data_IF_208393888624
#
_entry.id   IF_208393888624
#
_cell.length_a   1.000
_cell.length_b   1.000
_cell.length_c   1.000
_cell.angle_alpha   90.00
_cell.angle_beta   90.00
_cell.angle_gamma   90.00
#
_symmetry.space_group_name_H-M   'P 1'
#
loop_
_entity.id
_entity.type
_entity.pdbx_description
1 polymer ?
#
# COMPACT_ATOMS: atom_id res chain seq x y z
N UNK A 1 -0.86 -51.53 -5.33
CA UNK A 1 -0.63 -50.23 -5.20
C UNK A 1 0.60 -49.49 -5.12
N UNK A 2 1.55 -48.69 -5.92
CA UNK A 2 2.58 -48.57 -5.60
C UNK A 2 3.07 -47.86 -4.26
N UNK A 3 3.97 -47.91 -3.17
CA UNK A 3 4.20 -46.71 -2.37
C UNK A 3 3.95 -45.38 -3.23
N UNK A 4 4.51 -45.13 -4.54
CA UNK A 4 4.21 -43.72 -4.88
C UNK A 4 2.74 -43.15 -5.44
N UNK A 5 2.12 -44.53 -5.46
CA UNK A 5 0.55 -44.26 -5.86
C UNK A 5 -0.65 -43.87 -4.48
N UNK A 6 0.32 -44.61 -3.58
CA UNK A 6 -0.63 -44.20 -2.02
C UNK A 6 -0.15 -42.95 -1.84
N UNK A 7 1.22 -42.88 -1.45
CA UNK A 7 1.71 -41.25 -1.36
C UNK A 7 0.99 -39.97 -2.16
N UNK A 8 0.81 -40.56 -3.53
CA UNK A 8 -0.05 -39.40 -4.80
C UNK A 8 -1.47 -39.41 -4.17
N UNK A 9 -2.08 -40.48 -3.23
CA UNK A 9 -3.54 -40.28 -3.38
C UNK A 9 -4.25 -39.72 -1.44
N UNK A 10 -2.46 -39.65 -1.05
CA UNK A 10 -3.01 -39.27 0.94
C UNK A 10 -2.50 -37.83 0.69
N UNK A 11 -1.47 -37.67 -0.49
CA UNK A 11 -1.14 -36.25 -0.76
C UNK A 11 -2.12 -35.33 -1.23
N UNK A 12 -3.06 -35.98 -2.49
CA UNK A 12 -4.46 -35.12 -2.83
C UNK A 12 -5.42 -35.21 -2.07
N UNK A 13 -5.80 -36.10 -1.11
CA UNK A 13 -6.75 -36.08 -0.35
C UNK A 13 -6.89 -35.11 0.90
N UNK A 14 -4.92 -35.12 1.53
CA UNK A 14 -4.77 -34.23 2.63
C UNK A 14 -4.12 -33.01 2.72
N UNK A 15 -4.39 -32.15 0.64
CA UNK A 15 -3.63 -31.39 0.17
C UNK A 15 -4.06 -29.90 0.80
N UNK A 16 -5.27 -29.66 1.79
CA UNK A 16 -5.49 -28.39 2.29
C UNK A 16 -4.97 -28.53 3.84
N UNK A 17 -4.36 -29.42 4.29
CA UNK A 17 -3.42 -30.08 6.04
C UNK A 17 -2.21 -29.70 5.30
N UNK A 18 -1.28 -30.93 3.87
CA UNK A 18 -0.08 -30.69 3.45
C UNK A 18 0.56 -29.28 3.34
N UNK A 19 -0.30 -28.77 2.75
CA UNK A 19 -0.13 -27.52 1.72
C UNK A 19 0.30 -26.33 2.70
N UNK A 20 -0.34 -26.46 3.80
CA UNK A 20 0.41 -25.54 4.85
C UNK A 20 1.49 -25.87 6.17
N UNK A 21 1.84 -27.09 5.95
CA UNK A 21 2.71 -28.31 6.89
C UNK A 21 4.19 -27.80 5.80
N UNK A 22 3.70 -28.19 4.39
CA UNK A 22 4.98 -27.85 3.39
C UNK A 22 5.22 -26.51 3.19
N UNK A 23 4.95 -25.69 3.55
CA UNK A 23 5.38 -24.18 3.15
C UNK A 23 5.25 -23.68 4.54
N UNK A 24 5.10 -23.93 5.88
CA UNK A 24 6.06 -23.77 6.98
C UNK A 24 6.84 -24.81 7.65
N UNK A 25 6.77 -25.86 6.89
CA UNK A 25 8.37 -26.79 7.56
C UNK A 25 9.16 -27.40 6.58
N UNK A 26 9.05 -27.31 5.45
CA UNK A 26 9.65 -28.16 4.92
C UNK A 26 10.08 -27.40 3.53
N UNK A 27 9.51 -26.06 3.30
CA UNK A 27 10.14 -25.07 2.16
C UNK A 27 9.65 -23.85 2.28
N UNK A 28 10.86 -22.73 2.87
CA UNK A 28 10.76 -22.11 3.27
C UNK A 28 11.44 -20.37 2.92
N UNK A 29 11.39 -19.55 2.56
CA UNK A 29 11.90 -18.54 2.21
C UNK A 29 11.85 -17.49 3.35
N UNK A 30 12.84 -16.98 4.24
CA UNK A 30 13.40 -15.91 5.46
C UNK A 30 13.80 -15.13 4.66
N UNK A 31 13.04 -13.44 5.58
CA UNK A 31 13.65 -12.36 4.83
C UNK A 31 14.14 -11.95 6.02
N UNK A 32 15.65 -11.25 6.28
CA UNK A 32 16.07 -10.64 7.70
C UNK A 32 16.44 -9.11 7.11
N UNK A 33 16.90 -8.90 8.46
CA UNK A 33 18.05 -7.14 7.80
C UNK A 33 19.50 -8.21 9.16
N UNK A 34 20.68 -7.93 8.42
CA UNK A 34 21.44 -8.12 9.11
C UNK A 34 22.29 -6.54 9.26
N UNK A 35 23.60 -6.39 9.65
CA UNK A 35 24.36 -5.56 9.67
C UNK A 35 24.52 -4.63 8.53
N UNK A 36 24.87 -3.29 8.84
CA UNK A 36 24.72 -2.60 8.16
C UNK A 36 23.80 -2.76 7.01
N UNK A 37 22.18 -2.59 7.56
CA UNK A 37 21.15 -2.85 6.86
C UNK A 37 21.15 -3.66 6.09
N UNK A 38 22.02 -4.79 5.65
CA UNK A 38 22.26 -6.00 4.66
C UNK A 38 20.54 -6.64 4.09
N UNK A 39 20.00 -7.03 3.58
CA UNK A 39 19.25 -7.54 3.16
C UNK A 39 19.45 -9.16 2.85
N UNK A 40 19.23 -9.78 4.11
CA UNK A 40 19.69 -11.19 3.67
C UNK A 40 18.15 -11.99 4.08
N UNK A 41 17.81 -13.32 2.23
CA UNK A 41 16.96 -13.70 1.82
C UNK A 41 17.75 -15.07 2.11
N UNK A 42 17.35 -16.27 2.82
CA UNK A 42 17.34 -17.34 3.17
C UNK A 42 16.33 -18.21 2.39
N UNK A 43 16.64 -18.96 1.74
CA UNK A 43 15.94 -20.32 1.61
C UNK A 43 15.96 -22.24 2.38
N UNK A 44 15.09 -22.09 3.17
CA UNK A 44 15.92 -23.20 3.63
C UNK A 44 14.82 -24.45 3.74
N UNK A 45 15.15 -25.53 3.65
CA UNK A 45 14.50 -26.90 3.52
C UNK A 45 14.90 -27.54 4.48
N UNK A 46 13.70 -27.81 5.48
CA UNK A 46 13.15 -28.54 6.92
C UNK A 46 14.14 -27.98 7.54
N UNK A 47 14.39 -26.52 7.66
CA UNK A 47 14.85 -25.48 8.96
C UNK A 47 16.32 -25.23 8.23
N UNK A 48 16.74 -26.26 7.14
CA UNK A 48 18.68 -26.62 6.74
C UNK A 48 18.46 -25.19 5.69
N UNK A 49 19.15 -24.04 5.90
CA UNK A 49 19.33 -23.15 4.78
C UNK A 49 20.22 -24.05 3.60
N UNK A 50 20.00 -23.69 2.58
CA UNK A 50 19.79 -24.19 1.26
C UNK A 50 20.77 -23.28 0.86
N UNK A 51 20.08 -22.06 0.19
CA UNK A 51 20.40 -20.56 -0.43
C UNK A 51 20.32 -19.42 0.37
N UNK A 52 21.12 -18.70 0.52
CA UNK A 52 21.22 -17.31 1.21
C UNK A 52 22.01 -16.37 0.55
N UNK A 53 21.23 -15.32 -0.06
CA UNK A 53 21.58 -13.86 -0.27
C UNK A 53 21.51 -12.74 0.25
N UNK A 54 22.63 -12.50 0.09
CA UNK A 54 23.19 -11.13 1.12
C UNK A 54 23.15 -10.10 0.33
N UNK A 55 22.61 -8.92 0.52
CA UNK A 55 22.27 -8.01 -0.36
C UNK A 55 22.40 -6.53 0.73
N UNK A 56 23.93 -5.95 0.21
CA UNK A 56 24.36 -5.01 0.48
C UNK A 56 23.92 -3.49 0.21
N UNK A 57 24.64 -2.44 0.29
CA UNK A 57 24.67 -0.85 -0.72
C UNK A 57 25.54 -0.90 -1.73
N UNK A 58 26.59 -2.26 -1.23
CA UNK A 58 28.01 -2.40 -2.04
C UNK A 58 27.94 -3.66 -3.03
N UNK A 59 27.16 -4.66 -2.61
CA UNK A 59 27.53 -5.74 -2.96
C UNK A 59 26.42 -6.77 -2.77
N UNK A 60 26.24 -7.72 -3.53
CA UNK A 60 25.26 -8.73 -3.64
C UNK A 60 26.25 -9.93 -3.33
N UNK A 61 26.16 -10.86 -2.13
CA UNK A 61 26.51 -12.33 -2.38
C UNK A 61 25.82 -13.64 -1.95
N UNK A 62 25.99 -14.54 -2.70
CA UNK A 62 25.15 -15.64 -2.94
C UNK A 62 25.44 -16.86 -2.35
N UNK A 63 24.94 -17.74 -1.72
CA UNK A 63 25.41 -18.62 -0.68
C UNK A 63 24.83 -19.88 -1.10
N UNK A 64 25.51 -20.95 -1.25
CA UNK A 64 24.94 -22.39 -0.97
C UNK A 64 25.20 -22.75 0.28
N UNK A 65 24.20 -23.97 0.92
CA UNK A 65 24.63 -23.39 2.33
C UNK A 65 25.63 -22.87 2.36
N UNK A 66 26.54 -23.52 3.80
CA UNK A 66 27.65 -22.25 4.47
C UNK A 66 28.72 -21.82 3.23
N UNK A 67 28.31 -22.36 1.77
CA UNK A 67 29.77 -21.56 0.93
C UNK A 67 29.23 -20.38 -0.15
N UNK A 68 30.08 -19.50 0.09
CA UNK A 68 29.82 -18.04 -1.19
C UNK A 68 30.08 -18.76 -2.54
N UNK A 69 29.46 -18.83 -3.43
CA UNK A 69 29.16 -19.03 -4.46
C UNK A 69 29.15 -17.97 -5.58
N UNK A 70 29.07 -17.33 -5.16
CA UNK A 70 28.75 -15.55 -5.76
C UNK A 70 29.06 -14.09 -5.49
N UNK A 71 29.83 -13.59 -5.66
CA UNK A 71 30.27 -12.11 -5.36
C UNK A 71 29.83 -11.16 -6.55
N UNK A 72 28.94 -9.99 -6.63
CA UNK A 72 28.65 -9.02 -6.86
C UNK A 72 28.91 -7.94 -6.66
N UNK A 73 29.88 -7.25 -6.91
CA UNK A 73 30.29 -5.77 -6.14
C UNK A 73 29.37 -5.06 -7.16
N UNK A 74 28.92 -4.14 -6.65
CA UNK A 74 28.11 -2.94 -6.73
C UNK A 74 28.62 -1.68 -7.11
N UNK A 75 29.90 -1.80 -7.41
CA UNK A 75 30.91 -0.37 -8.30
C UNK A 75 30.34 0.33 -9.39
N UNK A 76 31.42 0.89 -9.72
CA UNK A 76 31.07 1.83 -11.04
C UNK A 76 30.16 0.86 -12.35
N UNK A 77 30.84 -0.12 -12.36
CA UNK A 77 30.23 -0.76 -14.01
C UNK A 77 28.66 -1.14 -13.50
N UNK A 78 28.25 -1.40 -11.96
CA UNK A 78 27.19 -2.04 -11.72
C UNK A 78 26.45 -0.48 -12.17
N UNK A 79 26.71 0.61 -11.41
CA UNK A 79 26.01 1.89 -12.07
C UNK A 79 26.04 2.34 -13.23
N UNK A 80 26.55 2.27 -14.11
CA UNK A 80 27.09 2.24 -15.64
C UNK A 80 26.06 1.78 -15.74
N UNK A 81 25.86 0.06 -15.80
CA UNK A 81 25.05 -0.67 -16.41
C UNK A 81 23.34 -0.02 -16.06
N UNK A 82 23.14 0.13 -15.04
CA UNK A 82 21.82 0.91 -14.64
C UNK A 82 21.61 1.91 -15.02
N UNK A 83 22.60 3.12 -15.18
CA UNK A 83 22.48 4.40 -15.77
C UNK A 83 22.26 3.50 -17.47
N UNK A 84 22.22 2.97 -18.15
CA UNK A 84 22.21 2.80 -19.61
C UNK A 84 20.62 2.51 -19.55
N UNK A 85 20.12 1.09 -18.25
CA UNK A 85 19.08 0.68 -18.48
C UNK A 85 17.94 1.70 -18.24
N UNK A 86 17.85 2.33 -17.24
CA UNK A 86 17.59 4.06 -16.97
C UNK A 86 17.33 4.54 -18.09
N UNK A 87 18.34 5.29 -19.22
CA UNK A 87 18.62 5.75 -20.21
C UNK A 87 17.57 5.52 -21.31
N UNK A 88 17.69 4.17 -21.41
CA UNK A 88 16.64 3.48 -22.37
C UNK A 88 15.25 3.52 -22.06
N UNK A 89 14.87 2.67 -20.85
CA UNK A 89 13.28 3.08 -20.55
C UNK A 89 13.02 4.51 -20.56
N UNK A 90 13.73 5.72 -20.51
CA UNK A 90 13.16 7.04 -20.49
C UNK A 90 12.97 7.57 -22.21
N UNK A 91 13.91 7.19 -22.89
CA UNK A 91 14.21 7.01 -23.94
C UNK A 91 12.87 6.67 -24.86
N UNK A 92 12.33 5.57 -24.50
CA UNK A 92 11.01 4.94 -24.78
C UNK A 92 10.13 5.29 -24.51
N UNK A 93 10.10 6.06 -23.70
CA UNK A 93 8.51 7.25 -23.11
C UNK A 93 8.51 8.10 -23.72
N UNK A 94 9.77 8.72 -24.34
CA UNK A 94 10.10 9.78 -25.34
C UNK A 94 9.93 10.72 -24.58
N UNK A 95 11.57 10.72 -23.64
CA UNK A 95 12.26 11.36 -22.55
C UNK A 95 13.69 11.15 -22.81
N UNK A 96 14.19 12.68 -22.64
CA UNK A 96 15.97 12.49 -22.37
C UNK A 96 16.41 12.04 -20.86
N UNK A 97 16.81 11.29 -20.11
CA UNK A 97 17.35 11.11 -19.06
C UNK A 97 18.10 12.68 -18.80
N UNK A 98 19.02 13.01 -19.43
CA UNK A 98 19.66 13.91 -18.78
C UNK A 98 19.52 15.37 -18.88
N UNK A 99 17.89 15.39 -19.31
CA UNK A 99 16.83 16.91 -18.75
C UNK A 99 16.85 16.92 -17.22
N UNK A 100 16.72 16.33 -16.86
CA UNK A 100 16.28 15.82 -15.13
C UNK A 100 17.95 15.62 -13.94
N UNK A 101 17.66 16.32 -13.06
CA UNK A 101 18.49 16.79 -12.38
C UNK A 101 17.96 15.45 -10.99
N UNK A 102 16.96 14.91 -11.20
CA UNK A 102 16.55 14.13 -10.09
C UNK A 102 15.55 13.32 -10.57
N UNK A 103 15.64 11.63 -10.39
CA UNK A 103 15.11 10.76 -11.10
C UNK A 103 13.89 9.88 -9.82
N UNK A 104 13.06 9.83 -9.58
CA UNK A 104 12.25 9.13 -8.02
C UNK A 104 11.79 7.83 -8.93
N UNK A 105 11.83 7.29 -8.21
CA UNK A 105 11.64 5.25 -8.11
C UNK A 105 10.94 5.21 -7.25
N UNK A 106 9.68 5.06 -7.79
CA UNK A 106 8.28 4.47 -7.06
C UNK A 106 8.04 2.85 -6.85
N UNK A 107 8.22 2.19 -5.89
CA UNK A 107 8.31 0.96 -5.98
C UNK A 107 6.96 0.67 -4.58
N UNK A 108 6.62 1.75 -4.13
CA UNK A 108 6.65 1.54 -2.29
C UNK A 108 4.50 1.04 -2.72
N UNK A 109 4.05 0.70 -1.73
CA UNK A 109 2.43 0.91 -1.60
C UNK A 109 1.90 1.74 -1.65
N UNK A 110 0.37 2.43 -1.86
CA UNK A 110 -0.10 3.23 -2.25
C UNK A 110 -0.22 4.35 -1.01
N UNK A 111 -0.45 3.69 0.37
CA UNK A 111 -0.41 4.40 1.48
C UNK A 111 1.05 5.29 1.86
N UNK A 112 2.21 4.86 1.19
CA UNK A 112 3.35 5.43 1.58
C UNK A 112 3.70 6.20 0.36
N UNK A 113 3.52 6.20 -0.35
CA UNK A 113 3.33 6.83 -1.84
C UNK A 113 2.91 8.03 -1.45
N UNK A 114 1.35 7.89 -1.46
CA UNK A 114 0.89 9.06 -1.26
C UNK A 114 0.74 9.63 -0.25
N UNK A 115 1.14 9.48 1.20
CA UNK A 115 1.71 10.32 2.13
C UNK A 115 2.89 11.05 2.09
N UNK A 116 4.55 10.47 1.15
CA UNK A 116 5.51 10.95 0.83
C UNK A 116 5.09 12.11 0.32
N UNK A 117 4.30 12.00 -1.31
CA UNK A 117 4.30 12.95 -2.05
C UNK A 117 3.31 13.82 -1.54
N UNK A 118 2.36 13.44 -0.71
CA UNK A 118 1.21 14.81 0.22
C UNK A 118 1.97 15.63 1.20
N UNK A 119 3.12 14.94 2.04
CA UNK A 119 3.94 15.85 2.94
C UNK A 119 5.33 15.80 2.71
N UNK A 120 6.31 14.66 1.89
CA UNK A 120 7.35 14.85 2.15
C UNK A 120 8.61 15.44 1.11
N UNK A 121 7.47 15.21 -0.02
CA UNK A 121 8.28 15.59 -1.52
C UNK A 121 8.84 16.75 -1.43
N UNK A 122 8.19 17.79 -0.90
CA UNK A 122 8.45 19.44 -1.11
C UNK A 122 9.41 19.63 0.15
N UNK A 123 9.55 19.30 1.10
CA UNK A 123 10.73 19.72 2.27
C UNK A 123 11.60 18.44 1.84
N UNK A 124 11.98 17.63 0.98
CA UNK A 124 13.17 16.67 0.84
C UNK A 124 13.58 17.30 -0.74
N UNK A 125 12.92 17.93 -1.32
CA UNK A 125 13.52 18.72 -2.49
C UNK A 125 14.21 20.24 -2.25
N UNK A 126 13.84 20.78 -1.09
CA UNK A 126 14.33 22.12 -0.29
C UNK A 126 15.78 21.51 0.20
N UNK A 127 15.70 20.46 0.82
CA UNK A 127 17.18 19.91 1.07
C UNK A 127 18.08 19.39 0.44
N UNK A 128 17.95 18.82 -0.74
CA UNK A 128 18.42 18.75 -2.07
C UNK A 128 18.94 19.63 -3.01
N UNK A 129 18.59 21.34 -2.58
CA UNK A 129 17.93 22.17 -3.69
C UNK A 129 17.36 21.78 -5.20
N UNK A 130 16.48 21.68 -5.24
CA UNK A 130 15.69 20.76 -6.20
C UNK A 130 14.16 21.58 -6.38
N UNK A 131 14.88 22.76 -6.73
CA UNK A 131 13.68 23.83 -7.03
C UNK A 131 12.75 23.76 -7.87
N UNK A 132 12.84 22.91 -9.12
CA UNK A 132 12.03 22.98 -10.26
C UNK A 132 11.76 21.57 -10.63
N UNK A 133 10.12 21.73 -10.62
CA UNK A 133 9.55 20.54 -11.15
C UNK A 133 9.71 20.23 -12.17
N UNK A 134 10.53 20.42 -13.43
CA UNK A 134 10.82 20.09 -14.41
C UNK A 134 12.04 19.52 -14.95
N UNK A 135 12.72 19.62 -13.71
CA UNK A 135 14.19 18.80 -13.42
C UNK A 135 14.10 17.55 -12.79
N UNK A 136 13.20 17.02 -12.59
CA UNK A 136 12.37 15.84 -11.71
C UNK A 136 11.75 15.17 -12.82
N UNK A 137 12.09 13.84 -12.46
CA UNK A 137 10.96 12.82 -13.35
C UNK A 137 10.88 11.69 -12.25
N UNK A 138 9.73 11.07 -12.71
CA UNK A 138 9.04 10.16 -11.73
C UNK A 138 8.91 8.61 -12.78
N UNK A 139 8.95 7.81 -11.88
CA UNK A 139 8.83 6.23 -12.51
C UNK A 139 7.88 5.57 -11.89
N UNK A 140 7.05 5.08 -11.85
CA UNK A 140 6.21 4.59 -11.51
C UNK A 140 6.46 3.01 -12.10
N UNK A 141 6.07 1.99 -10.79
CA UNK A 141 6.72 0.90 -10.93
C UNK A 141 4.85 -0.02 -11.05
N UNK A 142 3.84 0.98 -10.88
CA UNK A 142 2.82 0.29 -10.74
C UNK A 142 1.32 1.46 -11.26
N UNK A 143 0.53 0.97 -12.06
CA UNK A 143 -0.56 1.89 -12.56
C UNK A 143 -0.83 2.96 -11.68
N UNK A 144 -1.22 2.44 -10.44
CA UNK A 144 -2.17 3.55 -9.17
C UNK A 144 -0.93 4.23 -8.84
N UNK A 145 0.06 4.24 -9.21
CA UNK A 145 1.33 5.08 -8.80
C UNK A 145 1.01 6.57 -9.67
N UNK A 146 0.81 6.34 -11.05
CA UNK A 146 0.60 7.26 -11.99
C UNK A 146 -1.01 8.38 -11.42
N UNK A 147 -1.53 7.28 -11.00
CA UNK A 147 -2.89 8.22 -10.93
C UNK A 147 -2.81 9.14 -9.77
N UNK A 148 -1.80 8.44 -8.82
CA UNK A 148 -1.39 9.49 -7.59
C UNK A 148 -0.80 10.61 -7.61
N UNK A 149 0.41 10.33 -8.48
CA UNK A 149 1.71 11.02 -9.32
C UNK A 149 0.55 12.08 -9.53
N UNK A 150 -0.35 12.32 -10.69
CA UNK A 150 -1.44 13.33 -11.79
C UNK A 150 -2.08 13.37 -10.46
N UNK A 151 -2.39 13.31 -10.16
CA UNK A 151 -3.31 13.98 -8.96
C UNK A 151 -3.02 15.06 -8.06
N UNK A 152 -1.26 14.48 -7.66
CA UNK A 152 -0.73 15.61 -6.13
C UNK A 152 0.24 16.33 -6.60
N UNK A 153 1.06 16.06 -8.38
CA UNK A 153 1.97 16.74 -9.01
C UNK A 153 1.57 16.54 -10.08
N UNK A 154 0.48 17.17 -11.17
CA UNK A 154 0.50 17.09 -11.89
C UNK A 154 1.48 17.67 -13.33
N UNK A 155 2.10 18.27 -12.82
CA UNK A 155 3.32 19.14 -13.76
C UNK A 155 4.45 18.71 -13.70
N UNK A 156 4.96 17.28 -12.97
CA UNK A 156 6.20 16.54 -13.00
C UNK A 156 6.22 15.36 -13.94
N UNK A 157 6.98 15.21 -14.90
CA UNK A 157 7.08 14.41 -15.96
C UNK A 157 7.19 12.73 -15.04
N UNK A 158 6.24 11.92 -16.03
CA UNK A 158 6.23 10.37 -15.32
C UNK A 158 6.15 9.16 -16.16
N UNK A 159 6.18 8.25 -16.38
CA UNK A 159 6.35 6.94 -17.11
C UNK A 159 5.93 5.84 -15.95
N UNK A 160 5.53 5.00 -16.94
CA UNK A 160 5.32 3.71 -16.02
C UNK A 160 6.73 2.58 -16.36
N UNK A 161 7.33 2.02 -15.39
CA UNK A 161 7.95 0.89 -16.07
C UNK A 161 8.07 -0.31 -14.51
N UNK A 162 6.90 -1.19 -14.93
CA UNK A 162 6.65 -2.29 -13.98
C UNK A 162 7.45 -3.38 -13.49
N UNK A 163 9.02 -3.35 -14.72
CA UNK A 163 10.10 -4.22 -14.04
C UNK A 163 11.39 -3.70 -14.72
N UNK A 164 11.41 -3.07 -13.47
CA UNK A 164 12.80 -1.64 -13.53
C UNK A 164 13.69 -2.60 -12.17
N UNK A 165 14.99 -2.68 -12.51
CA UNK A 165 15.59 -3.03 -11.76
C UNK A 165 15.57 -1.63 -10.69
N UNK A 166 16.05 -1.82 -8.79
CA UNK A 166 16.29 -0.98 -8.22
C UNK A 166 17.60 -1.15 -7.59
N UNK A 167 17.82 0.30 -7.09
CA UNK A 167 19.06 0.80 -6.28
C UNK A 167 18.47 0.29 -4.56
N UNK A 168 19.75 -0.87 -4.41
CA UNK A 168 18.87 -0.79 -2.93
C UNK A 168 19.68 0.34 -1.60
N UNK A 169 19.97 1.37 -1.94
CA UNK A 169 19.84 2.53 -1.61
C UNK A 169 18.81 3.72 -1.68
N UNK A 170 18.39 4.45 -0.46
CA UNK A 170 17.32 5.24 -0.85
C UNK A 170 17.79 6.57 -1.61
N UNK A 171 18.95 7.15 -1.94
CA UNK A 171 19.90 7.99 -2.67
C UNK A 171 21.03 7.33 -3.06
N UNK A 172 21.06 7.81 -4.87
CA UNK A 172 22.27 7.27 -5.28
C UNK A 172 22.50 8.73 -6.16
N UNK A 173 23.87 8.96 -5.99
CA UNK A 173 23.98 9.62 -6.99
C UNK A 173 25.05 9.30 -8.48
N UNK A 174 25.17 9.21 -9.19
CA UNK A 174 25.43 8.83 -10.69
C UNK A 174 25.26 10.25 -11.70
N UNK A 175 26.68 10.58 -12.03
CA UNK A 175 26.60 11.91 -12.90
C UNK A 175 26.43 12.69 -12.78
N UNK A 176 26.49 13.29 -11.43
CA UNK A 176 25.79 14.42 -10.96
C UNK A 176 24.09 14.26 -10.50
N UNK A 177 23.37 13.74 -11.34
CA UNK A 177 22.26 13.26 -11.01
C UNK A 177 21.68 12.08 -9.69
N UNK A 178 20.99 12.80 -9.10
CA UNK A 178 19.84 12.12 -8.12
C UNK A 178 18.75 10.99 -8.29
N UNK A 179 19.43 9.88 -7.73
CA UNK A 179 18.51 8.67 -8.26
C UNK A 179 18.00 8.25 -6.78
N UNK A 180 16.56 9.04 -6.50
CA UNK A 180 15.81 8.10 -5.38
C UNK A 180 14.97 6.92 -5.18
N UNK A 181 15.08 5.92 -4.49
CA UNK A 181 14.45 5.24 -4.49
C UNK A 181 13.75 5.31 -3.45
N UNK A 182 12.23 5.72 -4.25
CA UNK A 182 11.38 5.72 -2.61
C UNK A 182 10.48 4.19 -1.97
N UNK A 183 11.50 4.23 -0.97
CA UNK A 183 11.16 2.85 0.27
C UNK A 183 11.46 1.69 -0.18
N UNK A 184 12.78 1.07 0.38
CA UNK A 184 13.14 0.08 -0.23
C UNK A 184 12.60 -1.37 0.53
N UNK A 185 12.56 -2.58 0.42
CA UNK A 185 12.11 -3.64 1.29
C UNK A 185 13.00 -3.81 2.78
N UNK A 186 14.19 -3.06 2.39
CA UNK A 186 14.95 -2.96 3.90
C UNK A 186 13.96 -1.68 5.26
N UNK A 187 13.30 -0.42 4.44
CA UNK A 187 12.23 0.19 4.86
C UNK A 187 11.20 -0.57 5.50
N UNK A 188 10.42 -1.34 4.52
CA UNK A 188 9.44 -1.92 5.53
C UNK A 188 9.43 -3.07 6.10
N UNK A 189 10.81 -3.80 6.53
CA UNK A 189 11.24 -4.37 7.33
C UNK A 189 11.28 -3.77 8.31
N UNK A 190 12.29 -2.75 8.53
CA UNK A 190 12.20 -1.91 9.61
C UNK A 190 11.16 -1.29 10.24
N UNK A 191 10.12 -1.25 9.44
CA UNK A 191 8.83 -0.13 10.42
C UNK A 191 8.24 -1.23 10.88
N UNK A 192 8.21 -2.43 10.38
CA UNK A 192 7.46 -3.66 10.72
C UNK A 192 7.82 -4.15 11.82
N UNK A 193 9.00 -4.25 12.13
CA UNK A 193 9.85 -4.75 13.03
C UNK A 193 9.98 -3.66 14.53
N UNK A 194 10.08 -2.54 13.79
CA UNK A 194 10.01 -1.40 15.11
C UNK A 194 8.73 -1.24 15.50
N UNK A 195 7.78 -1.81 15.08
CA UNK A 195 6.34 -1.49 15.35
C UNK A 195 6.15 -2.90 16.31
N UNK A 196 6.45 -4.16 15.77
CA UNK A 196 5.96 -5.14 16.15
C UNK A 196 6.95 -5.54 17.97
N UNK A 197 8.23 -4.56 18.02
CA UNK A 197 9.01 -5.11 19.29
C UNK A 197 9.02 -3.48 19.90
N UNK A 198 7.58 -3.02 19.23
CA UNK A 198 7.88 -1.52 20.09
C UNK A 198 6.97 -2.01 21.66
N UNK A 199 7.32 -1.90 22.97
CA UNK A 199 6.78 -1.96 24.10
C UNK A 199 5.74 -0.88 24.71
N UNK A 200 5.71 -0.29 24.25
CA UNK A 200 4.80 1.27 24.05
C UNK A 200 3.90 1.53 23.48
N UNK A 201 3.53 0.88 22.68
CA UNK A 201 2.63 1.46 21.46
C UNK A 201 2.92 2.75 20.71
N UNK A 202 4.25 3.44 20.98
CA UNK A 202 4.57 4.90 20.18
C UNK A 202 4.97 4.86 19.24
N UNK A 203 5.56 3.76 18.81
CA UNK A 203 6.41 3.70 17.07
C UNK A 203 5.20 3.69 16.24
N UNK A 204 5.33 4.99 15.10
CA UNK A 204 4.17 5.16 13.84
C UNK A 204 5.02 4.87 12.48
N UNK A 205 4.21 4.14 11.89
CA UNK A 205 5.12 4.14 10.36
C UNK A 205 5.00 5.37 9.71
N UNK A 206 4.52 6.42 9.51
CA UNK A 206 4.72 8.03 9.39
C UNK A 206 6.14 8.73 10.51
N UNK A 207 6.20 8.14 11.33
CA UNK A 207 7.50 8.82 11.91
C UNK A 207 8.27 8.49 11.58
N UNK A 208 8.14 6.68 11.72
CA UNK A 208 9.74 6.17 10.78
C UNK A 208 9.97 6.66 9.25
N UNK A 209 8.89 6.91 8.68
CA UNK A 209 9.24 7.55 7.29
C UNK A 209 9.73 8.71 7.04
N UNK A 210 9.58 9.71 8.52
CA UNK A 210 10.12 11.03 8.12
C UNK A 210 11.63 10.80 8.93
N UNK A 211 12.08 10.15 10.11
CA UNK A 211 13.46 9.53 10.04
C UNK A 211 14.12 8.76 8.99
N UNK A 212 13.49 7.77 8.10
CA UNK A 212 14.53 7.47 7.28
C UNK A 212 14.75 8.38 6.29
N UNK A 213 13.63 9.50 5.89
CA UNK A 213 14.17 10.44 5.05
C UNK A 213 14.84 11.91 5.44
N UNK A 214 14.67 11.60 7.06
CA UNK A 214 15.57 12.66 8.08
C UNK A 214 15.20 14.02 7.56
N UNK A 215 13.46 14.12 7.91
CA UNK A 215 13.08 15.13 7.46
C UNK A 215 12.00 15.77 8.91
N UNK A 216 12.31 16.57 8.95
CA UNK A 216 11.55 17.22 10.45
C UNK A 216 9.75 17.58 10.46
N UNK A 217 9.17 16.98 11.07
CA UNK A 217 7.65 17.61 11.67
C UNK A 217 7.13 18.93 11.11
N UNK A 218 8.11 19.66 11.16
CA UNK A 218 7.61 21.18 11.48
C UNK A 218 8.19 21.55 9.80
N UNK A 219 8.79 20.71 9.08
CA UNK A 219 9.25 21.04 7.51
C UNK A 219 7.99 20.53 6.74
N UNK A 220 7.17 20.04 7.33
CA UNK A 220 6.70 19.23 6.27
C UNK A 220 5.42 20.15 5.70
N UNK A 221 5.55 20.15 3.97
CA UNK A 221 4.29 21.01 3.28
C UNK A 221 3.18 20.20 2.95
N UNK A 222 1.85 20.54 3.31
CA UNK A 222 0.76 19.73 2.41
C UNK A 222 0.59 19.93 1.11
N UNK A 223 0.09 19.26 0.32
CA UNK A 223 0.08 18.66 -1.10
C UNK A 223 -1.28 18.07 -1.32
N UNK A 224 -2.21 18.68 -1.77
CA UNK A 224 -3.99 18.01 -1.69
C UNK A 224 -4.14 17.44 -2.94
N UNK A 225 -4.54 16.47 -3.17
CA UNK A 225 -4.86 15.16 -3.52
C UNK A 225 -6.03 16.18 -4.54
N UNK A 226 -5.79 16.22 -6.11
CA UNK A 226 -7.04 16.97 -7.22
C UNK A 226 -6.39 16.27 -7.93
N UNK A 227 -7.42 15.17 -8.45
CA UNK A 227 -7.35 14.70 -9.67
C UNK A 227 -7.65 15.59 -11.32
N UNK A 228 -7.02 15.87 -12.21
CA UNK A 228 -7.33 15.97 -13.21
C UNK A 228 -9.33 16.23 -13.32
N UNK A 229 -9.47 17.07 -14.21
CA UNK A 229 -11.28 16.88 -14.16
C UNK A 229 -11.75 16.06 -15.67
N UNK A 230 -10.86 15.75 -16.36
CA UNK A 230 -11.41 14.22 -17.20
C UNK A 230 -11.45 13.10 -16.45
N UNK A 231 -11.32 12.88 -14.57
CA UNK A 231 -11.37 11.49 -13.92
C UNK A 231 -12.88 11.87 -13.51
N UNK A 232 -13.37 12.50 -13.06
CA UNK A 232 -15.22 12.98 -12.62
C UNK A 232 -15.65 12.48 -13.71
N UNK A 233 -15.59 12.84 -15.29
CA UNK A 233 -16.42 13.02 -16.12
C UNK A 233 -16.16 11.16 -16.36
N UNK A 234 -15.38 10.46 -16.38
CA UNK A 234 -14.96 8.90 -16.58
C UNK A 234 -15.77 7.98 -15.29
N UNK A 235 -15.26 8.88 -14.42
CA UNK A 235 -16.08 8.15 -12.92
C UNK A 235 -17.69 7.89 -13.12
N UNK A 236 -17.81 8.95 -13.42
CA UNK A 236 -19.47 9.50 -13.76
C UNK A 236 -20.16 8.22 -14.77
N UNK A 237 -19.29 8.33 -15.59
CA UNK A 237 -20.01 7.04 -16.90
C UNK A 237 -19.60 5.94 -16.57
N UNK A 238 -18.75 5.14 -15.85
CA UNK A 238 -18.74 4.13 -15.28
C UNK A 238 -19.76 3.88 -14.02
N UNK A 239 -20.06 4.70 -13.09
CA UNK A 239 -21.02 4.25 -12.22
C UNK A 239 -22.43 4.62 -12.86
N UNK A 240 -22.81 5.61 -13.84
CA UNK A 240 -24.34 5.29 -14.18
C UNK A 240 -24.56 4.15 -14.54
N UNK A 241 -23.82 3.40 -15.49
CA UNK A 241 -24.21 1.65 -15.52
C UNK A 241 -24.36 0.64 -14.21
N UNK A 242 -24.00 1.54 -13.37
CA UNK A 242 -24.37 0.62 -12.16
C UNK A 242 -25.63 0.81 -11.79
N UNK A 243 -26.55 2.13 -11.79
CA UNK A 243 -27.68 2.39 -11.30
C UNK A 243 -27.63 3.19 -10.24
N UNK A 244 -26.16 3.32 -9.03
CA UNK A 244 -26.13 4.01 -8.16
C UNK A 244 -26.89 5.31 -7.53
N UNK A 245 -27.58 4.80 -6.47
CA UNK A 245 -28.03 6.83 -5.99
C UNK A 245 -26.93 8.03 -5.58
N UNK A 246 -26.53 8.49 -6.78
CA UNK A 246 -25.23 9.22 -6.10
C UNK A 246 -25.04 10.36 -5.09
N UNK A 247 -26.60 10.22 -4.78
CA UNK A 247 -27.12 11.45 -3.81
C UNK A 247 -27.29 10.73 -2.46
N UNK A 248 -27.17 9.59 -1.69
CA UNK A 248 -27.41 8.23 -0.88
C UNK A 248 -26.92 7.08 -1.41
N UNK A 249 -25.39 7.23 -1.07
CA UNK A 249 -24.91 5.94 -0.81
C UNK A 249 -23.50 6.02 0.16
N UNK A 250 -22.68 4.83 0.18
CA UNK A 250 -21.92 4.62 0.72
C UNK A 250 -20.68 3.35 0.01
N UNK A 251 -19.13 3.74 0.57
CA UNK A 251 -18.60 3.16 -0.24
C UNK A 251 -17.87 2.31 0.73
N UNK A 252 -17.56 0.23 0.75
CA UNK A 252 -17.12 -0.29 0.87
C UNK A 252 -16.01 -0.64 0.21
N UNK A 253 -14.93 -0.73 1.25
CA UNK A 253 -13.72 -1.21 0.48
C UNK A 253 -12.97 -2.30 1.05
N UNK A 254 -13.28 -3.60 1.31
CA UNK A 254 -13.15 -4.89 1.94
C UNK A 254 -11.95 -5.37 2.15
N UNK A 255 -11.11 -4.97 1.09
CA UNK A 255 -9.94 -5.31 0.66
C UNK A 255 -8.71 -4.59 0.98
N UNK A 256 -7.17 -5.06 1.65
CA UNK A 256 -6.27 -4.55 1.41
C UNK A 256 -5.38 -5.75 1.25
N UNK A 257 -4.20 -5.36 1.24
CA UNK A 257 -3.05 -6.12 0.95
C UNK A 257 -2.50 -6.70 1.63
N UNK A 258 -2.21 -5.53 3.09
CA UNK A 258 -1.50 -5.87 4.07
C UNK A 258 -2.75 -7.06 4.93
N UNK A 259 -3.41 -5.86 5.03
CA UNK A 259 -4.76 -6.56 6.54
C UNK A 259 -4.86 -7.61 5.93
N UNK A 260 -5.29 -8.93 6.93
CA UNK A 260 -5.81 -10.23 6.90
C UNK A 260 -7.58 -9.47 6.23
N UNK A 261 -8.27 -10.28 5.68
CA UNK A 261 -9.53 -10.25 4.84
C UNK A 261 -10.52 -10.05 6.16
N UNK A 262 -11.47 -9.12 6.34
CA UNK A 262 -12.64 -9.51 7.99
C UNK A 262 -13.95 -10.37 6.86
N UNK A 263 -14.62 -11.00 7.71
CA UNK A 263 -15.60 -12.11 7.43
C UNK A 263 -16.45 -11.51 7.01
N UNK A 264 -16.53 -12.61 6.00
CA UNK A 264 -17.83 -12.08 4.98
C UNK A 264 -19.06 -12.02 5.59
N UNK A 265 -19.78 -12.55 7.09
CA UNK A 265 -20.94 -12.89 7.63
C UNK A 265 -20.56 -10.84 7.96
N UNK A 266 -19.95 -10.11 8.51
CA UNK A 266 -20.08 -8.49 9.08
C UNK A 266 -20.58 -7.76 7.76
N UNK A 267 -19.83 -7.68 6.88
CA UNK A 267 -19.93 -7.33 5.56
C UNK A 267 -21.82 -7.43 4.88
N UNK A 268 -21.92 -8.76 4.89
CA UNK A 268 -23.27 -8.89 4.72
C UNK A 268 -24.32 -8.23 5.72
N UNK A 269 -24.13 -8.55 6.94
CA UNK A 269 -24.68 -7.26 7.61
C UNK A 269 -24.58 -6.58 7.50
N UNK A 270 -23.92 -5.68 7.77
CA UNK A 270 -23.83 -4.07 7.27
C UNK A 270 -24.22 -3.63 5.97
N UNK A 271 -24.42 -4.23 4.50
CA UNK A 271 -24.76 -3.81 3.12
C UNK A 271 -26.33 -3.99 3.56
N UNK A 272 -27.26 -4.81 4.38
CA UNK A 272 -28.48 -5.43 4.70
C UNK A 272 -28.93 -4.20 6.11
N UNK A 273 -27.87 -3.99 6.65
CA UNK A 273 -28.23 -2.72 7.34
C UNK A 273 -28.71 -1.08 6.89
N UNK A 274 -27.55 -0.98 6.12
CA UNK A 274 -27.80 -0.11 5.55
C UNK A 274 -28.93 0.09 4.11
N UNK A 275 -29.36 -0.90 3.63
CA UNK A 275 -29.98 -0.97 2.66
C UNK A 275 -31.66 -1.21 3.63
N UNK A 276 -31.65 -1.45 4.43
CA UNK A 276 -33.22 -1.23 5.36
C UNK A 276 -33.08 0.26 5.87
N UNK A 277 -32.34 1.03 5.82
CA UNK A 277 -31.95 2.22 5.98
C UNK A 277 -32.30 2.79 4.98
N UNK A 278 -32.36 2.75 3.92
CA UNK A 278 -32.73 3.06 2.30
C UNK A 278 -31.27 3.36 1.71
N UNK A 279 -29.96 2.87 2.09
CA UNK A 279 -28.77 3.82 1.70
C UNK A 279 -28.77 2.70 0.53
N UNK A 280 -28.20 3.24 -0.43
CA UNK A 280 -27.54 2.37 -1.58
C UNK A 280 -25.84 2.31 -0.89
N UNK A 281 -25.14 0.90 -1.92
CA UNK A 281 -23.58 0.73 -1.63
C UNK A 281 -23.38 0.47 -2.74
N UNK A 282 -21.65 0.63 -2.66
CA UNK A 282 -21.08 1.13 -3.77
C UNK A 282 -19.93 0.34 -2.85
N UNK A 283 -19.18 -1.42 -3.87
CA UNK A 283 -17.92 -2.28 -3.24
C UNK A 283 -17.59 -1.77 -3.96
N UNK A 284 -15.76 -1.33 -3.48
CA UNK A 284 -14.32 -1.26 -4.45
C UNK A 284 -13.47 -2.63 -3.96
N UNK A 285 -14.21 -3.68 -4.80
CA UNK A 285 -13.51 -4.55 -5.02
C UNK A 285 -13.13 -5.50 -5.81
N UNK A 286 -11.73 -5.61 -5.86
CA UNK A 286 -11.10 -6.32 -7.28
C UNK A 286 -10.66 -7.92 -6.88
N UNK A 287 -10.73 -8.33 -6.50
CA UNK A 287 -11.05 -10.04 -6.18
C UNK A 287 -12.30 -10.65 -6.23
N UNK A 288 -12.68 -11.56 -7.33
CA UNK A 288 -13.46 -12.36 -7.32
C UNK A 288 -13.97 -13.09 -5.93
N UNK A 289 -13.40 -13.14 -4.91
CA UNK A 289 -13.38 -14.42 -3.58
C UNK A 289 -14.18 -12.97 -3.05
N UNK A 290 -14.10 -11.80 -2.88
CA UNK A 290 -14.50 -10.95 -2.34
C UNK A 290 -15.79 -10.44 -2.53
N UNK A 291 -16.68 -11.33 -3.22
CA UNK A 291 -17.96 -10.70 -3.17
C UNK A 291 -18.87 -11.54 -2.54
N UNK A 292 -19.87 -10.74 -2.60
CA UNK A 292 -21.02 -11.42 -1.19
C UNK A 292 -22.35 -11.82 -1.90
N UNK A 293 -22.08 -12.98 -2.06
CA UNK A 293 -23.77 -14.03 -2.34
C UNK A 293 -24.67 -13.25 -1.24
N UNK A 294 -25.58 -12.91 -1.87
CA UNK A 294 -27.03 -13.53 -1.31
C UNK A 294 -27.43 -11.57 -0.77
N UNK A 295 -26.67 -10.77 -1.10
CA UNK A 295 -26.55 -9.02 -0.11
C UNK A 295 -26.68 -8.22 -2.26
N UNK A 296 -27.58 -7.79 -2.26
CA UNK A 296 -27.47 -6.67 -3.53
C UNK A 296 -26.30 -5.48 -3.29
N UNK A 297 -25.61 -5.19 -3.92
CA UNK A 297 -24.58 -3.94 -3.94
C UNK A 297 -23.84 -3.36 -5.78
N UNK A 298 -23.64 -2.26 -5.46
CA UNK A 298 -23.46 -1.80 -6.81
C UNK A 298 -21.85 -2.15 -6.66
N UNK A 299 -21.38 -2.32 -7.73
CA UNK A 299 -19.84 -2.00 -8.19
C UNK A 299 -19.03 -2.19 -9.79
N UNK A 300 -18.32 -1.80 -10.07
CA UNK A 300 -17.34 -1.48 -10.96
C UNK A 300 -16.06 -0.97 -11.06
N UNK A 301 -14.83 -1.31 -11.94
CA UNK A 301 -13.59 -0.93 -11.61
C UNK A 301 -13.69 0.19 -12.05
N UNK A 302 -13.18 0.96 -10.64
CA UNK A 302 -12.05 2.34 -10.64
C UNK A 302 -10.96 2.35 -10.81
N UNK A 303 -10.76 3.43 -11.01
CA UNK A 303 -9.25 4.05 -10.58
C UNK A 303 -8.46 4.68 -9.48
N UNK A 304 -8.03 4.67 -8.73
CA UNK A 304 -7.63 5.04 -7.48
C UNK A 304 -7.93 6.66 -7.49
N UNK A 305 -8.18 7.63 -8.34
CA UNK A 305 -8.25 8.72 -8.33
C UNK A 305 -10.13 8.90 -8.54
N UNK A 306 -10.39 7.45 -9.38
CA UNK A 306 -12.15 7.74 -9.54
C UNK A 306 -12.65 6.88 -8.45
N UNK A 307 -11.56 6.56 -7.50
CA UNK A 307 -12.49 6.20 -6.59
C UNK A 307 -12.68 7.49 -5.66
N UNK A 308 -11.23 8.49 -5.25
CA UNK A 308 -11.52 9.21 -4.25
C UNK A 308 -12.58 10.19 -5.06
N UNK A 309 -12.73 10.21 -6.28
CA UNK A 309 -13.89 11.45 -7.03
C UNK A 309 -14.87 11.09 -6.65
N UNK A 310 -15.58 9.44 -6.73
CA UNK A 310 -16.57 8.96 -5.98
C UNK A 310 -17.06 9.02 -4.28
N UNK A 311 -15.76 9.01 -4.11
CA UNK A 311 -15.78 9.05 -1.89
C UNK A 311 -15.92 10.03 -1.59
N UNK A 312 -16.02 10.95 -2.17
CA UNK A 312 -16.21 13.08 -2.31
C UNK A 312 -17.92 13.03 -2.17
N UNK A 313 -18.58 12.35 -3.08
CA UNK A 313 -20.05 12.08 -3.11
C UNK A 313 -20.91 11.59 -2.12
N UNK A 314 -19.94 10.57 -1.53
CA UNK A 314 -20.71 9.41 -0.41
C UNK A 314 -21.25 10.03 1.08
N UNK A 315 -21.92 9.29 1.28
CA UNK A 315 -22.48 9.71 2.64
C UNK A 315 -21.24 9.19 3.76
N UNK A 316 -20.62 8.83 3.60
CA UNK A 316 -19.23 7.91 3.90
C UNK A 316 -18.24 6.35 3.39
N UNK A 317 -16.94 6.49 4.04
CA UNK A 317 -16.28 5.44 3.49
C UNK A 317 -16.33 4.31 4.52
N UNK A 318 -16.19 2.69 4.25
CA UNK A 318 -16.25 1.87 5.47
C UNK A 318 -14.82 1.00 4.71
N UNK A 319 -13.38 0.86 5.22
CA UNK A 319 -12.73 0.54 4.71
C UNK A 319 -11.60 -0.73 5.64
N UNK A 320 -11.56 -1.54 5.17
CA UNK A 320 -10.24 -2.24 5.96
C UNK A 320 -8.90 -1.56 5.84
N UNK A 321 -8.28 -1.39 6.72
CA UNK A 321 -6.80 -0.71 6.93
C UNK A 321 -6.23 -0.49 5.71
N UNK A 322 -6.30 0.10 4.41
CA UNK A 322 -4.60 0.11 3.31
C UNK A 322 -4.37 1.26 2.83
N UNK A 323 -3.44 0.77 1.88
CA UNK A 323 -3.28 2.21 1.32
C UNK A 323 -3.87 3.20 0.43
N UNK A 324 -5.24 2.58 0.23
CA UNK A 324 -6.46 3.40 -0.10
C UNK A 324 -6.84 4.60 0.89
N UNK A 325 -6.70 4.20 2.01
CA UNK A 325 -7.56 4.79 3.40
C UNK A 325 -6.41 6.53 3.53
N UNK A 326 -5.02 6.45 3.24
CA UNK A 326 -4.71 7.24 3.71
C UNK A 326 -5.09 8.76 2.35
N UNK A 327 -5.41 7.95 1.20
CA UNK A 327 -6.39 9.18 0.31
C UNK A 327 -7.19 9.89 0.54
N UNK A 328 -8.53 8.39 0.88
CA UNK A 328 -9.88 9.21 1.29
C UNK A 328 -9.87 9.86 2.10
N UNK A 329 -8.76 10.03 3.27
CA UNK A 329 -8.89 11.13 4.14
C UNK A 329 -9.60 12.47 3.40
N UNK A 330 -8.51 12.79 2.85
CA UNK A 330 -8.93 13.76 1.39
C UNK A 330 -10.26 14.26 1.40
N UNK A 331 -11.08 13.51 0.58
CA UNK A 331 -12.35 13.49 0.44
C UNK A 331 -13.44 13.98 1.66
N UNK A 332 -12.91 13.96 2.60
CA UNK A 332 -14.00 15.17 3.41
C UNK A 332 -15.15 14.57 4.11
N UNK A 333 -15.24 12.87 4.10
CA UNK A 333 -16.70 12.47 4.51
C UNK A 333 -16.32 11.39 5.67
N UNK A 334 -17.34 10.87 6.22
CA UNK A 334 -17.36 9.64 7.51
C UNK A 334 -16.35 8.69 7.17
N UNK A 335 -15.42 8.53 7.88
CA UNK A 335 -14.37 7.32 7.27
C UNK A 335 -14.10 6.06 8.42
N UNK A 336 -14.77 5.41 8.19
CA UNK A 336 -14.51 4.08 9.03
C UNK A 336 -13.72 3.29 8.95
N UNK A 337 -12.05 3.23 9.21
CA UNK A 337 -10.96 2.33 9.60
C UNK A 337 -10.93 0.90 10.10
N UNK A 338 -10.72 -0.17 9.52
CA UNK A 338 -11.65 -1.08 10.19
C UNK A 338 -9.67 -1.91 10.11
N UNK A 339 -9.19 -1.90 11.61
CA UNK A 339 -7.79 -2.36 11.38
C UNK A 339 -8.12 -4.08 12.43
N UNK A 340 -7.36 -5.11 11.23
CA UNK A 340 -6.73 -6.33 11.91
C UNK A 340 -5.70 -7.18 11.51
N UNK A 341 -5.61 -7.68 12.22
CA UNK A 341 -4.22 -9.07 11.86
C UNK A 341 -3.81 -8.78 10.04
N UNK A 342 -2.17 -8.62 9.99
CA UNK A 342 -1.74 -8.51 8.61
C UNK A 342 -1.46 -9.97 8.20
N UNK A 343 -1.64 -10.02 7.33
CA UNK A 343 -1.60 -11.65 6.39
C UNK A 343 -0.20 -12.19 6.59
N UNK A 344 -0.05 -13.08 6.87
CA UNK A 344 0.97 -13.83 7.13
C UNK A 344 2.00 -14.03 6.43
N UNK A 345 3.29 -12.94 5.85
CA UNK A 345 4.57 -13.65 5.96
C UNK A 345 5.41 -13.86 6.13
N UNK A 346 5.58 -15.28 6.30
CA UNK A 346 6.43 -15.95 7.40
C UNK A 346 8.16 -15.25 6.72
N UNK A 347 8.98 -14.13 7.67
CA UNK A 347 8.91 -15.14 9.07
C UNK A 347 8.32 -14.20 10.12
N UNK A 348 8.02 -13.00 9.82
CA UNK A 348 7.52 -12.35 10.87
C UNK A 348 6.25 -12.62 12.01
N UNK A 349 7.18 -11.93 12.92
CA UNK A 349 6.35 -12.26 14.47
C UNK A 349 4.53 -11.71 13.98
N UNK A 350 3.29 -12.09 14.42
CA UNK A 350 2.44 -11.66 14.42
C UNK A 350 2.22 -10.63 15.09
N UNK A 351 1.82 -9.86 13.99
CA UNK A 351 1.52 -8.14 14.07
C UNK A 351 -0.38 -8.19 14.51
N UNK A 352 -0.14 -8.25 15.78
CA UNK A 352 -1.49 -8.41 16.60
C UNK A 352 -2.51 -6.47 16.11
N UNK A 353 -3.67 -6.87 16.09
CA UNK A 353 -4.56 -6.22 15.58
C UNK A 353 -4.24 -4.56 16.50
N UNK A 354 -4.14 -4.33 17.82
CA UNK A 354 -3.56 -3.58 18.45
C UNK A 354 -2.47 -2.97 18.20
N UNK A 355 -1.00 -3.65 17.98
CA UNK A 355 -0.43 -3.19 17.43
C UNK A 355 -0.06 -2.52 15.99
N UNK A 356 -1.17 -2.84 14.93
CA UNK A 356 -0.98 -2.23 13.61
C UNK A 356 -2.08 -0.85 13.77
N UNK A 357 -2.76 -1.07 14.59
CA UNK A 357 -4.06 -0.03 15.07
C UNK A 357 -2.80 1.00 15.72
N UNK A 358 -2.23 0.58 16.83
CA UNK A 358 -1.05 2.32 17.16
C UNK A 358 0.06 2.23 16.00
N UNK A 359 0.57 1.73 15.75
CA UNK A 359 1.55 1.61 14.33
C UNK A 359 0.98 2.00 12.74
N UNK A 360 -0.39 2.14 12.94
CA UNK A 360 -1.24 2.84 11.27
C UNK A 360 -2.05 3.60 11.46
N UNK A 361 -2.27 3.98 12.98
CA UNK A 361 -3.34 4.61 12.95
C UNK A 361 -3.42 5.95 12.46
N UNK A 362 -4.54 6.54 11.71
CA UNK A 362 -4.17 7.27 10.56
C UNK A 362 -4.76 8.78 11.42
N UNK A 363 -4.99 8.53 12.75
CA UNK A 363 -4.95 9.57 13.81
C UNK A 363 -3.69 10.44 13.63
N UNK A 364 -2.86 9.84 13.92
CA UNK A 364 -1.09 10.49 13.99
C UNK A 364 -0.66 11.00 12.62
N UNK A 365 -1.53 11.21 11.52
CA UNK A 365 -1.34 11.87 10.42
C UNK A 365 -1.74 13.28 10.44
N UNK A 366 -1.17 14.29 9.72
CA UNK A 366 -0.94 15.68 9.92
C UNK A 366 -2.42 16.46 9.18
N UNK A 367 -3.03 17.12 9.82
CA UNK A 367 -3.99 17.60 8.25
C UNK A 367 -4.89 17.16 8.03
N UNK A 368 -5.36 15.64 8.91
CA UNK A 368 -6.78 15.07 8.76
C UNK A 368 -7.76 15.70 9.62
N UNK A 369 -9.12 15.47 9.21
CA UNK A 369 -9.97 15.81 10.24
C UNK A 369 -10.72 14.43 11.00
N UNK A 370 -9.96 14.48 12.39
CA UNK A 370 -10.07 13.86 13.50
C UNK A 370 -11.73 13.55 13.74
N UNK A 371 -12.68 14.26 13.19
CA UNK A 371 -14.04 14.17 13.71
C UNK A 371 -15.23 13.15 12.48
N UNK A 372 -14.55 13.57 11.91
CA UNK A 372 -15.05 12.41 10.68
C UNK A 372 -14.07 11.05 10.98
N UNK A 373 -13.11 10.51 11.26
CA UNK A 373 -12.06 9.69 11.41
C UNK A 373 -12.77 8.07 12.80
N UNK A 374 -13.50 7.64 11.99
CA UNK A 374 -13.51 6.19 13.38
C UNK A 374 -12.74 5.22 12.83
N UNK A 375 -11.97 5.17 14.31
CA UNK A 375 -10.62 3.44 13.74
C UNK A 375 -11.25 2.67 14.71
N UNK A 376 -11.19 1.28 14.22
CA UNK A 376 -11.50 0.07 15.15
C UNK A 376 -10.76 -0.72 15.51
N UNK A 377 -10.40 -1.23 16.26
CA UNK A 377 -9.85 -2.51 16.27
C UNK A 377 -10.91 -3.60 16.11
N UNK A 378 -10.98 -4.84 14.88
CA UNK A 378 -11.61 -5.59 14.70
C UNK A 378 -11.81 -6.63 15.64
N UNK A 379 -11.16 -6.71 16.66
CA UNK A 379 -10.82 -8.47 17.25
C UNK A 379 -10.97 -7.56 18.52
N UNK A 380 -11.51 -6.35 18.81
CA UNK A 380 -12.10 -6.44 20.07
C UNK A 380 -13.66 -5.38 20.40
N UNK A 381 -13.89 -5.09 18.89
CA UNK A 381 -14.99 -4.28 18.81
C UNK A 381 -16.05 -5.69 18.42
N UNK A 382 -17.39 -5.25 19.26
CA UNK A 382 -19.13 -5.70 19.11
C UNK A 382 -19.19 -5.16 17.92
N UNK A 383 -19.58 -6.01 16.85
CA UNK A 383 -20.00 -5.71 15.54
C UNK A 383 -21.37 -5.19 15.22
N UNK A 384 -21.99 -5.87 15.60
CA UNK A 384 -23.48 -5.17 16.13
C UNK A 384 -23.58 -3.41 16.47
N UNK A 385 -22.55 -3.12 17.10
CA UNK A 385 -22.70 -2.11 17.66
C UNK A 385 -21.98 -0.97 16.53
N UNK A 386 -20.96 -1.72 16.17
CA UNK A 386 -20.29 -0.87 15.18
C UNK A 386 -20.75 -0.51 14.19
N UNK A 387 -22.15 -1.88 13.56
CA UNK A 387 -22.79 -1.42 12.48
C UNK A 387 -24.25 -0.18 12.51
N UNK A 388 -24.24 -0.64 13.81
CA UNK A 388 -25.64 0.49 14.62
C UNK A 388 -24.54 1.77 14.18
N UNK A 389 -23.59 2.17 14.56
CA UNK A 389 -23.23 3.53 14.58
C UNK A 389 -23.08 3.49 13.42
N UNK A 390 -22.55 2.94 12.33
CA UNK A 390 -22.08 3.39 10.83
C UNK A 390 -23.46 4.01 10.17
N UNK A 391 -24.49 2.76 10.73
CA UNK A 391 -25.96 3.52 9.72
C UNK A 391 -26.52 4.86 10.38
N UNK A 392 -26.10 5.12 11.96
CA UNK A 392 -26.65 6.08 12.29
C UNK A 392 -26.12 7.49 11.62
N UNK A 393 -24.78 7.10 11.75
CA UNK A 393 -23.77 8.27 11.14
C UNK A 393 -23.78 8.24 9.27
N UNK A 394 -24.41 7.71 8.59
CA UNK A 394 -24.47 7.47 7.62
C UNK A 394 -26.17 8.23 6.86
N UNK A 395 -27.22 7.95 7.79
CA UNK A 395 -28.46 8.54 7.85
C UNK A 395 -28.42 9.87 8.43
N UNK A 396 -27.70 10.28 9.26
CA UNK A 396 -27.49 11.66 10.06
C UNK A 396 -27.19 12.41 8.67
N UNK A 397 -26.18 12.29 8.13
CA UNK A 397 -25.54 12.63 7.39
C UNK A 397 -26.66 12.76 5.75
N UNK A 398 -27.46 12.09 5.33
CA UNK A 398 -28.35 12.05 4.32
C UNK A 398 -29.07 13.24 4.77
N UNK A 399 -29.40 13.16 6.19
CA UNK A 399 -30.77 14.30 6.08
C UNK A 399 -30.01 15.42 6.11
N UNK A 400 -28.68 15.97 6.59
CA UNK A 400 -28.31 16.83 6.49
C UNK A 400 -28.03 17.58 4.80
N UNK A 401 -27.94 16.54 3.99
CA UNK A 401 -28.09 17.15 2.61
C UNK A 401 -29.57 17.34 2.18
N UNK A 402 -30.09 16.70 2.51
CA UNK A 402 -31.83 17.17 2.29
C UNK A 402 -32.16 18.26 2.19
N UNK A 403 -31.26 18.98 3.94
CA UNK A 403 -32.02 20.58 3.63
C UNK A 403 -31.10 21.69 3.50
N UNK A 404 -30.15 21.08 2.36
CA UNK A 404 -29.33 22.11 1.89
C UNK A 404 -30.01 21.81 0.56
N UNK A 405 -30.39 21.06 0.15
CA UNK A 405 -30.78 21.10 -1.45
C UNK A 405 -32.57 20.94 -1.58
#
# INVERSE_FOLDING_TARGET
MSLKQKLKSFMLQNKDYIKPLCHNFILNWHIDIGEDDALIKTFKIFGISIFRRVISKNYIKDYRGAKLVKTLALGEDYKKSMLEEYARLIKNASLDIKNYKAIFIFNSNSGEINLFLTYVLKPLLKRYNLDGYKDLLFIATKDYHLDIMESIFPQVPRLLAKNIKLFYETLKYINKQAFFTIFTSVYFLKVEDNIAFSSTFKTHYFKLMLKELDIDKKDLVFQGFLPPQNIESSMLAKIKKTKLNLKNFIILAPEAISCKPYKKRFWKKLIKSLQAAGIDIFVNAVEKSTHFKGVNYKHCKLGFDEVFMLAKLSLGVVSLRSGLVENLLQANVPLFALYTRFKHKPPFGILDSKKILAGFSLRVLPNINQTLLYEFDMEEVVENKLIELIVYIASHKKEKLQWQS
#
